data_IF_789469070282
#
_entry.id   IF_789469070282
#
_cell.length_a   1.000
_cell.length_b   1.000
_cell.length_c   1.000
_cell.angle_alpha   90.00
_cell.angle_beta   90.00
_cell.angle_gamma   90.00
#
_symmetry.space_group_name_H-M   'P 1'
#
loop_
_entity.id
_entity.type
_entity.pdbx_description
1 polymer ?
#
# COMPACT_ATOMS: atom_id res chain seq x y z
N UNK A 1 -2.22 0.86 4.56
CA UNK A 1 -0.89 1.35 6.01
C UNK A 1 -1.31 3.10 6.18
N UNK A 2 -0.51 3.23 7.30
CA UNK A 2 -1.08 4.17 7.85
C UNK A 2 0.19 4.66 8.23
N UNK A 3 0.64 6.30 8.20
CA UNK A 3 1.16 6.93 8.47
C UNK A 3 1.84 8.84 8.54
N UNK A 4 2.15 9.23 7.62
CA UNK A 4 2.91 10.56 7.56
C UNK A 4 1.39 10.71 7.16
N UNK A 5 0.34 12.21 7.71
CA UNK A 5 -0.53 12.60 7.05
C UNK A 5 -0.67 13.35 5.44
N UNK A 6 0.67 13.59 5.10
CA UNK A 6 0.76 14.13 3.84
C UNK A 6 1.20 13.03 2.62
N UNK A 7 1.68 11.84 3.10
CA UNK A 7 1.44 10.61 2.29
C UNK A 7 0.14 10.54 2.03
N UNK A 8 -0.50 9.98 3.60
CA UNK A 8 -1.95 9.37 3.36
C UNK A 8 -2.99 10.17 2.50
N UNK A 9 -2.56 11.58 2.30
CA UNK A 9 -3.47 11.85 2.03
C UNK A 9 -3.35 12.03 0.34
N UNK A 10 -2.12 11.55 -0.37
CA UNK A 10 -1.35 11.86 -1.69
C UNK A 10 -1.91 10.11 -2.43
N UNK A 11 -2.06 9.16 -1.37
CA UNK A 11 -2.74 7.85 -1.58
C UNK A 11 -3.87 8.02 -2.13
N UNK A 12 -4.91 8.77 -1.34
CA UNK A 12 -6.07 8.95 -1.47
C UNK A 12 -6.28 9.42 -2.92
N UNK A 13 -5.78 10.75 -2.92
CA UNK A 13 -5.71 11.60 -4.30
C UNK A 13 -5.63 10.83 -5.76
N UNK A 14 -4.54 9.23 -5.27
CA UNK A 14 -4.51 9.01 -6.75
C UNK A 14 -5.68 8.31 -7.08
N UNK A 15 -6.42 7.70 -5.67
CA UNK A 15 -7.87 6.96 -6.28
C UNK A 15 -8.51 8.07 -6.41
N UNK A 16 -8.61 9.20 -6.29
CA UNK A 16 -9.72 10.36 -7.13
C UNK A 16 -9.45 10.56 -8.57
N UNK A 17 -7.77 10.55 -8.89
CA UNK A 17 -7.25 10.63 -9.82
C UNK A 17 -7.65 9.73 -10.70
N UNK A 18 -7.48 8.04 -10.93
CA UNK A 18 -7.79 6.87 -11.35
C UNK A 18 -8.51 6.05 -10.61
N UNK A 19 -9.94 6.12 -10.68
CA UNK A 19 -11.17 5.69 -9.88
C UNK A 19 -11.11 4.24 -10.25
N UNK A 20 -10.75 3.77 -11.57
CA UNK A 20 -10.52 2.58 -11.83
C UNK A 20 -9.24 1.83 -12.02
N UNK A 21 -8.35 2.47 -11.96
CA UNK A 21 -7.06 1.97 -11.70
C UNK A 21 -5.87 1.98 -10.38
N UNK A 22 -6.87 2.56 -9.15
CA UNK A 22 -6.12 3.01 -8.27
C UNK A 22 -6.94 2.98 -7.02
N UNK A 23 -6.50 2.33 -6.33
CA UNK A 23 -7.20 2.64 -4.49
C UNK A 23 -6.29 3.18 -3.54
N UNK A 24 -6.55 3.84 -2.51
CA UNK A 24 -5.76 4.76 -1.76
C UNK A 24 -6.32 4.32 0.03
N UNK A 25 -5.38 3.09 -0.25
CA UNK A 25 -6.05 2.65 1.51
C UNK A 25 -5.13 2.88 2.81
N UNK A 26 -5.67 3.90 2.89
CA UNK A 26 -4.74 4.27 4.35
C UNK A 26 -5.58 4.19 5.39
N UNK A 27 -5.74 2.89 5.54
CA UNK A 27 -6.23 1.91 7.13
C UNK A 27 -5.03 0.81 7.08
N UNK A 28 -5.06 0.14 8.36
CA UNK A 28 -4.53 -0.85 9.08
C UNK A 28 -5.51 -1.83 9.13
N UNK A 29 -5.54 -3.27 8.63
CA UNK A 29 -6.23 -3.90 7.61
C UNK A 29 -5.55 -5.35 7.74
N UNK A 30 -5.69 -6.34 8.53
CA UNK A 30 -4.77 -7.57 8.49
C UNK A 30 -5.78 -8.17 7.57
N UNK A 31 -6.36 -8.50 7.59
CA UNK A 31 -7.19 -9.37 6.74
C UNK A 31 -6.99 -9.16 4.97
N UNK A 32 -6.85 -7.70 4.49
CA UNK A 32 -7.14 -7.01 3.62
C UNK A 32 -5.68 -7.60 3.13
N UNK A 33 -4.61 -6.92 4.02
CA UNK A 33 -2.81 -7.07 4.04
C UNK A 33 -2.53 -8.61 3.08
N UNK A 34 -3.38 -9.73 4.10
CA UNK A 34 -3.43 -11.05 3.08
C UNK A 34 -4.03 -11.33 2.00
N UNK A 35 -4.99 -10.71 1.96
CA UNK A 35 -5.92 -10.60 0.76
C UNK A 35 -4.80 -9.65 -0.71
N UNK A 36 -3.93 -8.89 -0.60
CA UNK A 36 -3.25 -8.42 -1.05
C UNK A 36 -2.33 -9.08 -1.34
N UNK A 37 -1.34 -9.38 -0.83
CA UNK A 37 -0.49 -10.77 -0.77
C UNK A 37 -0.60 -11.85 -1.64
N UNK A 38 -2.24 -12.47 -1.35
CA UNK A 38 -2.29 -13.41 -2.27
C UNK A 38 -2.80 -13.25 -3.56
N UNK A 39 -3.13 -11.77 -3.27
CA UNK A 39 -3.92 -12.07 -5.10
C UNK A 39 -3.39 -10.60 -5.68
N UNK A 40 -1.84 -10.12 -5.62
CA UNK A 40 -0.89 -9.22 -6.45
C UNK A 40 -0.29 -10.36 -7.47
N UNK A 41 -0.02 -10.05 -8.43
CA UNK A 41 0.65 -10.69 -9.55
C UNK A 41 2.00 -9.82 -9.18
N UNK A 42 2.31 -8.61 -8.86
CA UNK A 42 3.51 -7.81 -8.22
C UNK A 42 3.67 -7.19 -7.01
N UNK A 43 4.49 -7.42 -6.38
CA UNK A 43 4.36 -6.37 -5.03
C UNK A 43 5.70 -5.50 -5.54
N UNK A 44 5.51 -4.08 -5.20
CA UNK A 44 6.52 -3.21 -4.95
C UNK A 44 6.79 -2.66 -3.82
N UNK A 45 8.46 -2.69 -3.41
CA UNK A 45 8.55 -2.26 -2.39
C UNK A 45 9.87 -0.88 -2.15
N UNK A 46 9.30 0.13 -2.32
CA UNK A 46 10.26 1.17 -2.73
C UNK A 46 10.98 2.03 -1.17
N UNK A 47 11.18 0.85 -0.25
CA UNK A 47 12.06 1.46 0.49
C UNK A 47 13.01 1.86 0.91
N UNK A 48 13.47 2.97 1.65
CA UNK A 48 14.70 3.50 1.38
C UNK A 48 16.17 2.87 1.78
N UNK A 49 15.68 1.69 3.32
CA UNK A 49 16.81 1.03 3.63
C UNK A 49 15.54 -0.01 3.93
N UNK A 50 16.06 -1.15 3.90
CA UNK A 50 15.21 -2.30 4.79
C UNK A 50 16.01 -3.37 5.51
N UNK A 51 16.46 -3.19 6.57
CA UNK A 51 17.65 -4.12 7.12
C UNK A 51 17.16 -5.59 7.23
N UNK A 52 15.81 -6.05 7.11
CA UNK A 52 15.54 -7.32 7.79
C UNK A 52 14.30 -7.87 6.34
N UNK A 53 13.44 -6.77 5.40
CA UNK A 53 12.55 -6.76 4.89
C UNK A 53 11.56 -8.27 5.05
N UNK A 54 10.31 -8.25 5.89
CA UNK A 54 9.49 -9.01 6.39
C UNK A 54 8.40 -9.33 5.68
N UNK A 55 7.86 -7.98 4.34
CA UNK A 55 6.70 -8.44 3.67
C UNK A 55 7.21 -9.18 2.48
N UNK A 56 8.67 -8.93 1.99
CA UNK A 56 9.08 -9.87 0.71
C UNK A 56 9.05 -11.25 0.95
N UNK A 57 9.03 -12.18 2.15
CA UNK A 57 9.20 -13.37 2.70
C UNK A 57 7.68 -14.05 2.41
#
# INVERSE_FOLDING_TARGET
GTGKKPLEKQLEQLEVKYPSKARGIAKFNVPLAHMIIAGADFMLIPSRFEPCGLIQL
#
